data_IF_302442471400
#
_entry.id   IF_302442471400
#
_cell.length_a   1.000
_cell.length_b   1.000
_cell.length_c   1.000
_cell.angle_alpha   90.00
_cell.angle_beta   90.00
_cell.angle_gamma   90.00
#
_symmetry.space_group_name_H-M   'P 1'
#
loop_
_entity.id
_entity.type
_entity.pdbx_description
1 polymer ?
#
# COMPACT_ATOMS: atom_id res chain seq x y z
N UNK A 1 5.64 26.70 0.77
CA UNK A 1 6.42 25.76 0.61
C UNK A 1 6.24 24.55 1.02
N UNK A 2 5.80 23.60 1.11
CA UNK A 2 5.95 22.87 1.48
C UNK A 2 6.51 21.84 1.69
N UNK A 3 6.75 21.99 2.80
CA UNK A 3 8.40 21.27 2.87
C UNK A 3 7.63 20.14 3.07
N UNK A 4 8.26 19.37 2.36
CA UNK A 4 8.50 18.03 3.18
C UNK A 4 7.30 17.25 3.69
N UNK A 5 6.44 17.05 2.67
CA UNK A 5 4.98 16.34 3.03
C UNK A 5 4.05 16.55 3.99
N UNK A 6 4.67 18.48 4.03
CA UNK A 6 3.75 19.07 5.09
C UNK A 6 2.36 19.14 3.92
N UNK A 7 2.00 18.98 2.81
CA UNK A 7 0.99 19.27 1.75
C UNK A 7 -0.25 17.79 2.12
N UNK A 8 -1.61 18.98 1.95
CA UNK A 8 -2.42 17.77 1.97
C UNK A 8 -2.09 16.81 1.05
N UNK A 9 -1.76 17.24 0.11
CA UNK A 9 -1.68 16.12 -0.95
C UNK A 9 -0.57 15.05 -0.38
N UNK A 10 -0.39 15.45 -0.14
CA UNK A 10 1.74 14.62 0.20
C UNK A 10 1.30 13.66 1.47
N UNK A 11 0.48 14.54 2.66
CA UNK A 11 0.12 13.97 3.76
C UNK A 11 -0.91 12.44 3.80
N UNK A 12 -1.47 12.65 2.53
CA UNK A 12 -2.94 12.00 2.14
C UNK A 12 -2.22 10.90 1.84
N UNK A 13 -1.12 10.97 0.29
CA UNK A 13 -0.23 9.56 0.02
C UNK A 13 0.84 8.83 0.68
N UNK A 14 0.79 9.40 2.03
CA UNK A 14 1.87 9.04 2.55
C UNK A 14 1.08 7.86 3.78
N UNK A 15 -0.12 8.49 4.18
CA UNK A 15 -0.81 7.95 4.92
C UNK A 15 -1.59 6.69 3.97
N UNK A 16 -2.01 6.87 2.53
CA UNK A 16 -2.61 5.68 1.93
C UNK A 16 -1.12 4.69 1.51
N UNK A 17 -0.15 5.43 0.92
CA UNK A 17 1.13 4.06 1.32
C UNK A 17 0.96 3.03 2.75
N UNK A 18 0.73 4.04 3.79
CA UNK A 18 1.04 3.32 4.90
C UNK A 18 0.20 2.65 5.45
N UNK A 19 -1.06 2.54 4.37
CA UNK A 19 -2.30 1.48 4.81
C UNK A 19 -2.07 0.12 3.84
N UNK A 20 -1.46 0.71 3.13
CA UNK A 20 -0.76 -0.86 1.89
C UNK A 20 -0.29 -1.48 2.29
N UNK A 21 1.07 -0.98 2.54
CA UNK A 21 2.09 -1.18 3.34
C UNK A 21 1.52 -2.58 4.11
N UNK A 22 1.13 -1.44 5.36
CA UNK A 22 0.94 -2.73 6.50
C UNK A 22 -0.31 -4.02 6.00
N UNK A 23 -1.18 -3.69 5.15
CA UNK A 23 -2.32 -4.60 4.97
C UNK A 23 -1.42 -5.62 3.99
N UNK A 24 -0.60 -5.53 3.08
CA UNK A 24 0.37 -6.37 2.67
C UNK A 24 1.61 -7.02 3.42
N UNK A 25 1.81 -6.70 4.42
CA UNK A 25 2.44 -7.07 5.77
C UNK A 25 1.62 -8.60 6.39
N UNK A 26 0.89 -7.79 6.56
CA UNK A 26 -0.54 -8.38 7.61
C UNK A 26 -0.98 -9.66 6.26
N UNK A 27 -1.17 -9.95 5.01
CA UNK A 27 -1.31 -10.95 4.03
C UNK A 27 -0.07 -11.32 3.33
N UNK A 28 0.81 -11.69 3.74
CA UNK A 28 2.14 -11.88 3.02
C UNK A 28 2.54 -11.76 1.67
N UNK A 29 1.63 -10.25 1.46
CA UNK A 29 2.40 -10.05 -0.15
C UNK A 29 0.54 -9.85 -1.13
N UNK A 30 -0.61 -10.65 -0.42
CA UNK A 30 -1.54 -11.17 -1.54
C UNK A 30 -2.30 -10.21 -1.17
N UNK A 31 -2.35 -8.92 -2.55
CA UNK A 31 -2.86 -7.76 -3.26
C UNK A 31 -4.26 -8.20 -2.96
N UNK A 32 -5.13 -9.16 -3.35
CA UNK A 32 -6.61 -9.32 -3.08
C UNK A 32 -6.90 -9.27 -1.92
N UNK A 33 -6.36 -10.02 -0.97
CA UNK A 33 -6.79 -9.83 0.72
C UNK A 33 -6.49 -8.33 1.72
N UNK A 34 -4.79 -7.99 0.49
CA UNK A 34 -5.28 -6.82 1.24
C UNK A 34 -6.32 -5.96 0.46
N UNK A 35 -6.54 -5.60 -0.29
CA UNK A 35 -7.28 -5.16 -0.84
C UNK A 35 -8.99 -5.18 0.01
N UNK A 36 -9.21 -6.33 0.53
CA UNK A 36 -10.77 -6.66 1.10
C UNK A 36 -10.47 -5.72 2.85
N UNK A 37 -8.81 -5.89 3.27
CA UNK A 37 -9.11 -5.32 4.56
C UNK A 37 -8.97 -3.76 4.38
N UNK A 38 -8.11 -3.51 3.05
CA UNK A 38 -9.03 -2.14 3.03
C UNK A 38 -10.12 -1.32 2.62
N UNK A 39 -10.97 -2.54 1.87
CA UNK A 39 -12.24 -2.23 1.48
C UNK A 39 -12.29 -1.75 0.51
N UNK A 40 -11.31 -2.12 -0.32
CA UNK A 40 -11.13 -1.49 -1.64
C UNK A 40 -11.14 -2.48 -2.46
N UNK A 41 -11.30 -2.69 -4.14
CA UNK A 41 -11.06 -2.78 -4.81
C UNK A 41 -9.29 -3.75 -5.37
N UNK A 42 -9.25 -4.69 -5.96
CA UNK A 42 -7.82 -5.25 -6.33
C UNK A 42 -7.47 -4.21 -7.68
N UNK A 43 -8.50 -3.65 -8.26
CA UNK A 43 -8.06 -3.07 -8.98
C UNK A 43 -7.58 -1.51 -8.97
N UNK A 44 -8.07 -1.15 -7.72
CA UNK A 44 -7.98 0.30 -6.99
C UNK A 44 -6.03 -0.07 -6.36
N UNK A 45 -6.33 -0.96 -5.66
CA UNK A 45 -5.26 -1.50 -5.10
C UNK A 45 -4.01 -1.77 -6.10
N UNK A 46 -4.30 -2.63 -6.91
CA UNK A 46 -3.23 -2.57 -7.95
C UNK A 46 -2.61 -0.96 -8.34
N UNK A 47 -3.10 -0.20 -8.83
CA UNK A 47 -2.61 1.15 -9.40
C UNK A 47 -1.99 1.60 -8.43
N UNK A 48 -2.55 1.62 -7.47
CA UNK A 48 -1.99 2.88 -6.12
C UNK A 48 -0.38 1.77 -5.68
N UNK A 49 -0.14 0.24 -5.54
CA UNK A 49 0.41 0.07 -5.92
C UNK A 49 1.83 0.58 -6.36
N UNK A 50 1.60 0.64 -8.07
CA UNK A 50 2.44 0.52 -8.96
C UNK A 50 2.30 2.28 -8.85
N UNK A 51 1.34 3.23 -8.55
CA UNK A 51 1.42 4.61 -7.95
C UNK A 51 2.88 4.77 -7.47
N UNK A 52 2.69 4.32 -5.76
CA UNK A 52 3.69 4.44 -4.73
C UNK A 52 5.10 3.86 -4.64
N UNK A 53 4.77 2.48 -5.97
CA UNK A 53 6.33 2.16 -5.97
C UNK A 53 6.43 0.84 -5.23
N UNK A 54 5.24 0.50 -4.65
CA UNK A 54 5.08 -0.45 -3.86
C UNK A 54 5.66 -1.76 -4.04
N UNK A 55 6.47 -2.85 -3.88
CA UNK A 55 6.64 -4.03 -3.92
C UNK A 55 5.90 -5.00 -3.21
N UNK A 56 5.11 -5.71 -4.03
CA UNK A 56 4.50 -6.60 -2.70
C UNK A 56 5.04 -7.76 -2.89
N UNK A 57 5.77 -8.05 -3.91
CA UNK A 57 6.45 -9.76 -3.32
C UNK A 57 7.57 -9.33 -2.27
N UNK A 58 7.84 -8.27 -1.29
CA UNK A 58 9.14 -8.17 -0.86
C UNK A 58 8.40 -8.50 0.78
N UNK A 59 6.49 -8.49 0.73
CA UNK A 59 6.25 -9.14 1.89
C UNK A 59 5.90 -10.48 1.96
N UNK A 60 5.64 -11.22 1.21
CA UNK A 60 6.03 -12.33 0.56
C UNK A 60 6.51 -13.43 1.78
N UNK A 61 5.93 -14.74 2.69
CA UNK A 61 6.43 -14.91 3.56
C UNK A 61 7.45 -16.25 3.45
N UNK A 62 8.60 -16.51 3.43
CA UNK A 62 9.25 -16.85 2.84
C UNK A 62 8.91 -18.82 3.46
N UNK A 63 8.50 -19.59 2.60
CA UNK A 63 8.60 -21.05 3.53
C UNK A 63 9.68 -21.55 3.52
N UNK A 64 9.90 -21.98 4.23
CA UNK A 64 11.17 -22.56 4.48
C UNK A 64 11.43 -23.93 4.39
#
# INVERSE_FOLDING_TARGET
>A
NSKQGLSLAGAVENFERELIVEALKRTGGNQTKAAQELDTSLRIINYKIHQYGIEPKKFKVKKS
#
